data_IF_161353008501
#
_entry.id   IF_161353008501
#
_cell.length_a   1.000
_cell.length_b   1.000
_cell.length_c   1.000
_cell.angle_alpha   90.00
_cell.angle_beta   90.00
_cell.angle_gamma   90.00
#
_symmetry.space_group_name_H-M   'P 1'
#
loop_
_entity.id
_entity.type
_entity.pdbx_description
1 polymer ?
#
# COMPACT_ATOMS: atom_id res chain seq x y z
N UNK A 1 -24.65 21.29 13.69
CA UNK A 1 -23.55 20.17 13.11
C UNK A 1 -22.06 20.30 12.75
N UNK A 2 -22.46 21.56 12.26
CA UNK A 2 -20.50 22.22 11.72
C UNK A 2 -19.92 22.11 12.89
N UNK A 3 -20.16 21.80 14.50
CA UNK A 3 -18.73 21.91 15.16
C UNK A 3 -18.71 20.37 15.49
N UNK A 4 -19.26 19.80 14.83
CA UNK A 4 -19.18 18.00 14.71
C UNK A 4 -17.90 17.62 13.90
N UNK A 5 -18.29 17.98 13.03
CA UNK A 5 -17.47 18.09 11.31
C UNK A 5 -15.83 18.85 12.02
N UNK A 6 -16.11 19.75 12.70
CA UNK A 6 -14.77 20.03 13.00
C UNK A 6 -13.72 19.64 13.81
N UNK A 7 -14.86 18.73 14.85
CA UNK A 7 -13.68 18.12 15.75
C UNK A 7 -13.28 16.64 15.39
N UNK A 8 -13.97 15.93 14.12
CA UNK A 8 -13.66 15.41 13.59
C UNK A 8 -12.52 15.53 12.70
N UNK A 9 -12.34 16.42 12.32
CA UNK A 9 -11.33 16.67 11.46
C UNK A 9 -10.34 16.91 12.10
N UNK A 10 -9.94 17.40 13.08
CA UNK A 10 -9.13 17.68 13.90
C UNK A 10 -8.26 15.86 14.71
N UNK A 11 -9.62 15.64 15.18
CA UNK A 11 -9.01 14.00 15.38
C UNK A 11 -7.95 13.22 14.16
N UNK A 12 -8.31 13.17 12.78
CA UNK A 12 -8.00 12.81 11.39
C UNK A 12 -6.40 13.86 11.59
N UNK A 13 -6.51 14.88 12.07
CA UNK A 13 -4.95 15.76 12.00
C UNK A 13 -3.95 14.84 13.17
N UNK A 14 -4.91 15.00 14.33
CA UNK A 14 -4.28 14.31 15.03
C UNK A 14 -3.10 13.16 15.51
N UNK A 15 -4.27 11.93 14.67
CA UNK A 15 -3.45 10.66 14.51
C UNK A 15 -2.31 10.96 13.24
N UNK A 16 -2.77 11.38 12.19
CA UNK A 16 -1.67 11.50 11.20
C UNK A 16 -0.24 12.60 11.83
N UNK A 17 -0.30 13.73 12.53
CA UNK A 17 0.75 14.05 13.24
C UNK A 17 1.03 12.79 14.54
N UNK A 18 0.51 12.08 14.87
CA UNK A 18 0.70 11.11 15.72
C UNK A 18 1.46 9.80 14.89
N UNK A 19 1.52 9.83 13.70
CA UNK A 19 2.00 8.95 12.46
C UNK A 19 3.28 9.16 11.94
N UNK A 20 3.55 10.67 11.83
CA UNK A 20 4.26 11.10 11.39
C UNK A 20 5.35 11.03 12.57
N UNK A 21 6.91 10.76 12.04
CA UNK A 21 8.55 10.90 13.10
C UNK A 21 8.27 12.20 13.70
N UNK A 22 8.10 12.32 14.65
CA UNK A 22 9.00 13.65 15.45
C UNK A 22 10.51 13.29 15.58
N UNK A 23 10.72 14.50 14.83
CA UNK A 23 12.10 14.79 14.86
C UNK A 23 13.16 15.12 16.28
N UNK A 24 13.82 14.52 16.55
CA UNK A 24 14.03 14.40 17.93
C UNK A 24 16.33 14.61 17.88
N UNK A 25 16.00 15.31 16.96
CA UNK A 25 17.30 15.97 16.12
C UNK A 25 18.14 16.74 17.11
N UNK A 26 16.98 17.48 17.60
CA UNK A 26 17.59 18.57 18.36
C UNK A 26 17.95 18.21 19.94
N UNK A 27 17.79 17.56 20.51
CA UNK A 27 17.74 17.32 22.10
C UNK A 27 19.21 16.66 22.37
N UNK A 28 20.01 15.74 21.62
CA UNK A 28 21.10 14.68 21.93
C UNK A 28 22.51 15.86 21.91
N UNK A 29 22.16 17.10 21.44
CA UNK A 29 23.92 18.39 21.97
C UNK A 29 23.58 18.57 22.79
N UNK A 30 22.52 18.61 24.00
CA UNK A 30 22.68 19.12 25.01
C UNK A 30 22.71 19.27 26.55
N UNK A 31 23.51 17.77 26.54
CA UNK A 31 24.47 17.13 28.14
C UNK A 31 25.57 16.45 27.88
N UNK A 32 26.92 17.25 27.40
CA UNK A 32 28.11 17.02 27.36
C UNK A 32 28.74 18.49 28.17
N UNK A 33 27.84 18.39 29.45
CA UNK A 33 29.19 19.40 30.30
C UNK A 33 29.14 18.85 31.67
N UNK A 34 30.55 18.38 32.09
CA UNK A 34 31.48 18.70 33.27
C UNK A 34 30.80 18.41 34.69
N UNK A 35 31.36 16.92 35.26
CA UNK A 35 31.58 17.09 36.58
C UNK A 35 32.71 16.11 36.78
N UNK A 36 33.88 16.84 36.89
CA UNK A 36 35.06 16.06 37.28
C UNK A 36 35.07 16.26 38.90
N UNK A 37 35.41 15.08 39.78
CA UNK A 37 36.18 14.36 40.80
C UNK A 37 36.52 13.28 41.52
N UNK A 38 37.59 13.05 41.26
CA UNK A 38 38.37 12.06 41.78
C UNK A 38 38.37 10.99 43.42
N UNK A 39 38.58 10.04 43.08
CA UNK A 39 39.14 8.65 44.13
C UNK A 39 39.03 7.72 43.75
N UNK A 40 40.49 6.44 43.85
CA UNK A 40 40.12 5.73 43.11
C UNK A 40 39.73 4.45 44.54
N UNK A 41 38.93 3.15 44.61
CA UNK A 41 40.04 2.03 44.60
C UNK A 41 38.94 0.69 44.48
N UNK A 42 39.41 -0.57 43.67
CA UNK A 42 39.84 -2.29 43.88
C UNK A 42 38.80 -2.82 43.32
N UNK A 43 38.52 -3.61 43.00
CA UNK A 43 37.84 -5.20 43.12
C UNK A 43 36.41 -6.15 42.25
N UNK A 44 36.27 -6.05 41.50
CA UNK A 44 35.62 -7.38 40.45
C UNK A 44 34.65 -8.38 41.50
N UNK A 45 33.74 -8.85 41.10
CA UNK A 45 32.75 -8.76 39.20
C UNK A 45 31.41 -9.14 40.35
N UNK A 46 30.13 -8.91 39.72
CA UNK A 46 28.85 -9.23 39.50
C UNK A 46 27.67 -8.58 38.56
N UNK A 47 27.27 -9.59 37.46
CA UNK A 47 25.96 -9.99 36.85
C UNK A 47 25.25 -8.41 36.69
N UNK A 48 25.06 -8.42 34.77
CA UNK A 48 24.57 -8.49 33.72
C UNK A 48 23.64 -7.70 34.46
N UNK A 49 23.43 -6.46 33.72
CA UNK A 49 21.83 -5.63 33.36
C UNK A 49 22.43 -4.74 31.94
N UNK A 50 22.72 -4.67 30.45
CA UNK A 50 22.47 -4.05 29.17
C UNK A 50 21.61 -2.77 29.42
N UNK A 51 21.19 -1.92 29.34
CA UNK A 51 20.71 -1.11 29.10
C UNK A 51 19.85 -1.23 27.31
N UNK A 52 18.65 -1.55 27.45
CA UNK A 52 17.80 -1.58 26.28
C UNK A 52 17.78 -0.32 25.77
N UNK A 53 18.73 0.03 24.64
CA UNK A 53 18.64 1.17 23.74
C UNK A 53 17.39 0.51 22.84
N UNK A 54 16.96 -0.48 22.30
CA UNK A 54 15.73 -1.16 21.65
C UNK A 54 14.69 -0.81 21.51
N UNK A 55 14.20 -0.59 22.84
CA UNK A 55 12.59 -0.46 23.23
C UNK A 55 11.89 1.05 23.17
N UNK A 56 12.65 1.94 22.72
CA UNK A 56 12.19 3.27 22.39
C UNK A 56 12.10 3.95 20.77
N UNK A 57 12.42 2.97 20.11
CA UNK A 57 12.37 2.73 18.92
C UNK A 57 11.20 2.19 18.07
N UNK A 58 10.57 0.74 18.76
CA UNK A 58 9.82 -0.23 18.52
C UNK A 58 8.13 0.37 19.33
N UNK A 59 8.35 0.90 20.23
CA UNK A 59 7.37 1.29 20.75
C UNK A 59 7.02 3.03 20.06
N UNK A 60 7.71 3.56 20.13
CA UNK A 60 7.61 4.87 18.87
C UNK A 60 6.93 4.35 17.63
N UNK A 61 7.32 3.27 16.75
CA UNK A 61 6.48 2.45 15.66
C UNK A 61 5.62 1.69 15.69
N UNK A 62 5.32 1.40 17.03
CA UNK A 62 3.97 0.43 17.18
C UNK A 62 3.24 1.81 17.49
N UNK A 63 3.22 3.05 18.01
CA UNK A 63 2.12 3.68 18.18
C UNK A 63 1.94 4.47 16.68
N UNK A 64 2.93 4.84 16.10
CA UNK A 64 2.28 5.35 15.17
C UNK A 64 1.55 4.58 14.14
N UNK A 65 2.28 2.88 13.80
CA UNK A 65 1.04 2.20 13.22
C UNK A 65 -0.49 2.10 13.98
N UNK A 66 -0.43 1.88 15.25
CA UNK A 66 -1.33 2.25 15.69
C UNK A 66 -2.91 3.52 14.98
N UNK A 67 -1.75 3.89 14.81
CA UNK A 67 -2.54 5.77 14.60
C UNK A 67 -2.63 5.58 13.23
N UNK A 68 -1.78 4.84 12.41
CA UNK A 68 -1.91 4.89 10.72
C UNK A 68 -3.29 3.90 10.80
N UNK A 69 -3.21 2.57 11.16
CA UNK A 69 -4.52 1.53 11.46
C UNK A 69 -5.49 2.47 11.42
N UNK A 70 -5.79 3.59 12.44
CA UNK A 70 -6.97 4.08 13.12
C UNK A 70 -7.23 5.03 11.95
N UNK A 71 -6.40 5.58 11.29
CA UNK A 71 -6.74 6.55 10.02
C UNK A 71 -7.19 5.84 8.88
N UNK A 72 -6.98 4.32 8.70
CA UNK A 72 -7.29 3.16 7.20
C UNK A 72 -8.51 3.24 8.09
N UNK A 73 -9.11 2.53 9.27
CA UNK A 73 -10.51 2.33 9.87
C UNK A 73 -11.25 3.84 9.34
N UNK A 74 -10.62 4.75 9.70
CA UNK A 74 -11.86 5.92 9.73
C UNK A 74 -12.22 5.94 8.06
N UNK A 75 -11.26 5.84 7.22
CA UNK A 75 -11.42 6.24 5.85
C UNK A 75 -12.26 5.71 4.99
N UNK A 76 -12.07 4.10 5.45
CA UNK A 76 -12.86 3.14 4.74
C UNK A 76 -14.12 3.25 5.24
N UNK A 77 -14.27 3.73 6.69
CA UNK A 77 -15.93 4.09 7.30
C UNK A 77 -16.76 4.77 6.20
N UNK A 78 -17.80 4.43 5.65
CA UNK A 78 -18.26 5.02 4.67
C UNK A 78 -19.10 6.48 5.20
N UNK A 79 -19.49 6.47 6.85
CA UNK A 79 -20.26 8.19 7.47
C UNK A 79 -19.30 8.76 7.65
N UNK A 80 -17.93 8.61 7.51
CA UNK A 80 -17.33 9.36 7.29
C UNK A 80 -16.83 10.20 6.19
N UNK A 81 -17.10 9.46 4.79
CA UNK A 81 -16.72 9.93 3.11
C UNK A 81 -16.93 11.34 3.04
N UNK A 82 -17.60 12.28 3.55
CA UNK A 82 -17.29 13.71 3.43
C UNK A 82 -16.25 14.09 3.73
N UNK A 83 -16.42 14.07 5.25
CA UNK A 83 -15.03 14.65 5.84
C UNK A 83 -13.75 14.25 5.90
N UNK A 84 -13.66 12.90 4.88
CA UNK A 84 -12.50 12.02 4.54
C UNK A 84 -12.30 13.28 2.77
N UNK A 85 -12.94 13.58 2.08
CA UNK A 85 -13.24 14.09 0.72
C UNK A 85 -12.70 15.66 1.24
N UNK A 86 -12.93 15.69 2.24
CA UNK A 86 -12.43 17.39 2.70
C UNK A 86 -11.58 17.54 2.97
N UNK A 87 -11.00 16.00 4.12
CA UNK A 87 -9.36 16.35 4.48
C UNK A 87 -8.54 15.72 3.46
N UNK A 88 -8.43 15.28 2.13
CA UNK A 88 -8.07 14.34 1.39
C UNK A 88 -6.46 14.63 1.22
N UNK A 89 -6.53 15.87 0.49
CA UNK A 89 -5.06 16.63 0.33
C UNK A 89 -4.30 16.45 1.30
N UNK A 90 -4.69 17.38 2.41
CA UNK A 90 -3.98 16.96 3.69
C UNK A 90 -3.26 15.76 4.39
N UNK A 91 -4.25 15.05 4.37
CA UNK A 91 -3.91 13.28 4.53
C UNK A 91 -3.15 12.58 3.41
N UNK A 92 -3.04 12.88 1.73
CA UNK A 92 -2.54 12.19 0.75
C UNK A 92 -0.82 13.16 1.18
N UNK A 93 -0.63 14.21 1.84
CA UNK A 93 0.45 14.55 2.00
C UNK A 93 0.90 14.28 2.91
N UNK A 94 0.88 13.99 4.46
CA UNK A 94 1.05 13.13 4.77
C UNK A 94 1.79 11.72 4.41
N UNK A 95 0.74 10.69 4.23
CA UNK A 95 0.53 9.43 3.79
C UNK A 95 1.83 9.26 2.78
N UNK A 96 2.25 10.48 1.96
CA UNK A 96 3.19 10.44 0.76
C UNK A 96 4.52 10.89 1.76
N UNK A 97 4.81 11.84 2.74
CA UNK A 97 5.65 11.45 3.53
C UNK A 97 5.84 10.25 4.24
N UNK A 98 4.49 9.67 4.89
CA UNK A 98 5.30 8.44 5.60
C UNK A 98 5.65 7.22 4.69
N UNK A 99 5.73 7.64 2.93
CA UNK A 99 6.09 6.33 2.31
C UNK A 99 7.63 6.16 2.47
N UNK A 100 7.99 7.64 2.70
CA UNK A 100 9.77 7.39 2.52
C UNK A 100 10.31 7.30 4.25
N UNK A 101 9.35 6.60 4.98
CA UNK A 101 9.84 6.57 6.60
C UNK A 101 10.76 5.39 6.58
N UNK A 102 11.48 5.53 7.39
CA UNK A 102 12.63 4.43 7.47
C UNK A 102 12.59 3.37 8.37
N UNK A 103 11.09 3.81 8.94
CA UNK A 103 10.53 1.77 9.31
C UNK A 103 9.66 1.23 8.23
N UNK A 104 9.86 -0.04 7.45
CA UNK A 104 9.31 -0.87 6.73
C UNK A 104 7.71 -1.01 6.90
N UNK A 105 7.58 -1.12 7.73
CA UNK A 105 6.52 -1.58 8.62
C UNK A 105 5.11 -0.23 8.37
N UNK A 106 5.71 0.82 8.81
CA UNK A 106 5.20 1.99 8.77
C UNK A 106 4.98 3.26 7.38
N UNK A 107 5.97 2.56 6.44
CA UNK A 107 5.97 2.68 5.07
C UNK A 107 4.95 1.86 4.43
N UNK A 108 4.47 0.21 4.29
CA UNK A 108 3.75 -0.24 4.30
C UNK A 108 2.06 0.18 4.81
N UNK A 109 2.18 0.30 6.17
CA UNK A 109 0.79 1.02 6.29
C UNK A 109 0.44 2.45 5.76
N UNK A 110 1.11 2.96 5.86
CA UNK A 110 0.94 4.22 4.88
C UNK A 110 0.59 4.12 3.22
N UNK A 111 1.35 3.30 2.91
CA UNK A 111 1.16 2.69 1.62
C UNK A 111 -0.46 2.04 1.31
N UNK A 112 -0.68 1.02 2.80
CA UNK A 112 -2.72 0.91 2.05
C UNK A 112 -3.54 1.95 2.50
N UNK A 113 -3.29 2.80 3.59
CA UNK A 113 -4.19 4.28 3.80
C UNK A 113 -4.19 4.96 2.55
N UNK A 114 -2.74 5.14 2.12
CA UNK A 114 -2.77 6.35 1.16
C UNK A 114 -3.68 5.42 0.23
N UNK A 115 -3.67 4.24 -0.42
CA UNK A 115 -4.68 3.62 -1.16
C UNK A 115 -5.83 3.47 -0.95
N UNK A 116 -6.26 3.75 0.10
CA UNK A 116 -8.04 3.09 0.93
C UNK A 116 -7.97 4.85 0.15
N UNK A 117 -7.47 5.81 1.16
CA UNK A 117 -7.73 7.12 0.99
C UNK A 117 -8.08 7.26 -0.82
N UNK A 118 -6.86 7.27 -1.58
CA UNK A 118 -7.44 7.28 -3.23
C UNK A 118 -8.76 6.57 -3.97
N UNK A 119 -8.67 5.61 -3.07
CA UNK A 119 -10.44 4.69 -3.48
C UNK A 119 -11.63 5.04 -2.75
N UNK A 120 -11.71 5.55 -1.75
CA UNK A 120 -12.94 6.28 -1.47
C UNK A 120 -13.22 7.63 -1.58
N UNK A 121 -11.93 8.55 -2.18
CA UNK A 121 -11.88 10.07 -2.98
C UNK A 121 -12.62 9.62 -4.22
N UNK A 122 -12.05 8.42 -5.15
CA UNK A 122 -12.67 8.34 -6.35
C UNK A 122 -14.38 8.17 -6.39
N UNK A 123 -15.48 7.93 -5.22
CA UNK A 123 -16.45 6.89 -5.09
C UNK A 123 -17.11 8.80 -4.52
N UNK A 124 -16.74 9.93 -4.55
CA UNK A 124 -17.10 10.85 -4.37
C UNK A 124 -18.22 12.08 -5.33
N UNK A 125 -19.23 11.77 -4.94
CA UNK A 125 -20.01 12.59 -5.79
C UNK A 125 -19.89 14.01 -6.40
N UNK A 126 -19.84 14.00 -7.83
CA UNK A 126 -19.71 15.50 -8.02
C UNK A 126 -20.79 16.28 -7.61
N UNK A 127 -20.97 17.50 -6.64
CA UNK A 127 -21.70 18.48 -6.59
C UNK A 127 -21.72 19.25 -7.66
N UNK A 128 -22.53 20.92 -7.69
CA UNK A 128 -22.50 21.67 -8.21
C UNK A 128 -21.40 22.32 -7.88
N UNK A 129 -20.77 22.61 -7.30
CA UNK A 129 -19.50 23.73 -6.80
C UNK A 129 -18.19 22.49 -6.61
N UNK A 130 -18.19 21.20 -7.25
CA UNK A 130 -17.59 20.21 -6.90
C UNK A 130 -16.70 19.95 -8.66
N UNK A 131 -16.77 20.66 -9.16
CA UNK A 131 -15.59 20.82 -10.44
C UNK A 131 -14.30 20.87 -10.18
N UNK A 132 -13.59 22.08 -9.32
CA UNK A 132 -12.66 21.90 -8.84
C UNK A 132 -12.00 20.71 -7.62
N UNK A 133 -12.91 20.92 -6.69
CA UNK A 133 -12.40 19.56 -6.17
C UNK A 133 -12.06 18.32 -6.29
N UNK A 134 -13.12 17.63 -7.28
CA UNK A 134 -12.68 17.08 -8.03
C UNK A 134 -11.70 16.49 -9.14
N UNK A 135 -11.60 17.78 -9.47
CA UNK A 135 -9.91 17.88 -10.06
C UNK A 135 -9.08 17.75 -9.34
N UNK A 136 -8.88 18.67 -8.06
CA UNK A 136 -7.74 18.10 -6.84
C UNK A 136 -8.05 16.89 -6.46
N UNK A 137 -8.92 16.16 -6.47
CA UNK A 137 -9.22 14.64 -5.62
C UNK A 137 -8.64 13.72 -6.69
N UNK A 138 -9.13 13.97 -8.34
CA UNK A 138 -8.51 13.15 -9.35
C UNK A 138 -6.52 13.17 -9.26
N UNK A 139 -6.14 14.27 -9.32
CA UNK A 139 -4.67 14.66 -9.11
C UNK A 139 -3.99 14.33 -8.25
N UNK A 140 -4.85 13.90 -6.94
CA UNK A 140 -3.91 13.20 -5.69
C UNK A 140 -4.02 11.42 -5.97
N UNK A 141 -5.10 11.05 -6.65
CA UNK A 141 -5.25 9.72 -7.04
C UNK A 141 -4.40 9.15 -7.88
N UNK A 142 -4.21 10.10 -9.19
CA UNK A 142 -3.23 9.78 -10.38
C UNK A 142 -1.97 10.16 -9.60
N UNK A 143 -1.33 10.98 -9.00
CA UNK A 143 -0.04 10.85 -8.28
C UNK A 143 -0.06 9.49 -7.10
N UNK A 144 -0.72 9.17 -6.90
CA UNK A 144 -0.75 7.66 -5.65
C UNK A 144 -0.21 6.56 -7.19
N UNK A 145 -1.29 6.61 -8.18
CA UNK A 145 -1.10 5.74 -9.00
C UNK A 145 0.06 5.66 -9.95
N UNK A 146 0.75 7.04 -10.16
CA UNK A 146 1.76 7.35 -11.10
C UNK A 146 3.10 7.22 -9.78
N UNK A 147 3.22 7.20 -8.61
CA UNK A 147 3.97 6.56 -7.82
C UNK A 147 4.63 4.87 -7.44
N UNK A 148 3.14 4.01 -8.07
CA UNK A 148 2.93 2.89 -7.68
C UNK A 148 3.55 1.92 -9.08
N UNK A 149 3.15 2.46 -10.24
CA UNK A 149 3.08 1.92 -11.65
C UNK A 149 4.48 1.71 -11.95
N UNK A 150 5.58 2.65 -11.85
CA UNK A 150 6.45 2.56 -11.74
C UNK A 150 7.66 1.49 -11.18
N UNK A 151 6.86 1.06 -9.92
CA UNK A 151 7.89 0.78 -8.82
C UNK A 151 8.10 -1.13 -9.23
N UNK A 152 6.45 -1.18 -10.13
CA UNK A 152 6.22 -2.70 -11.02
C UNK A 152 7.32 -2.94 -12.06
N UNK A 153 7.56 -1.72 -12.96
CA UNK A 153 8.11 -2.35 -14.08
C UNK A 153 9.79 -1.48 -13.95
N UNK A 154 10.01 -1.25 -12.80
CA UNK A 154 11.84 -0.85 -12.34
C UNK A 154 11.90 -1.55 -11.32
N UNK A 155 12.01 -3.01 -11.02
CA UNK A 155 12.34 -3.26 -9.93
C UNK A 155 13.82 -3.42 -9.78
N UNK A 156 13.90 -2.49 -8.24
CA UNK A 156 14.72 -2.10 -7.87
C UNK A 156 15.48 -2.91 -6.71
N UNK A 157 16.61 -3.66 -6.17
CA UNK A 157 17.19 -4.46 -5.49
C UNK A 157 17.46 -3.76 -4.18
N UNK A 158 16.47 -4.03 -3.58
CA UNK A 158 16.38 -4.29 -2.12
C UNK A 158 15.53 -3.34 -1.00
N UNK A 159 14.76 -2.95 -1.35
CA UNK A 159 14.24 -1.70 -0.45
C UNK A 159 12.56 -1.73 0.49
N UNK A 160 12.13 -2.58 -0.70
CA UNK A 160 10.68 -3.55 -0.42
C UNK A 160 9.60 -2.49 -0.92
N UNK A 161 9.90 -1.73 -1.48
CA UNK A 161 8.95 -0.83 -2.28
C UNK A 161 8.06 -1.20 -3.28
N UNK A 162 8.33 -2.04 -4.27
CA UNK A 162 7.50 -3.01 -4.94
C UNK A 162 6.59 -3.77 -4.04
N UNK A 163 6.41 -4.31 -3.30
CA UNK A 163 5.85 -4.84 -2.30
C UNK A 163 4.98 -4.11 -1.67
N UNK A 164 5.24 -2.76 -1.14
CA UNK A 164 4.81 -1.77 -0.92
C UNK A 164 3.27 -1.29 -1.93
N UNK A 165 4.24 -1.53 -3.14
CA UNK A 165 3.04 -0.75 -4.55
C UNK A 165 1.68 -1.71 -4.66
N UNK A 166 2.24 -3.10 -4.55
CA UNK A 166 1.59 -3.79 -4.88
C UNK A 166 0.41 -4.31 -3.59
N UNK A 167 0.65 -4.35 -2.73
CA UNK A 167 -0.03 -4.10 -1.61
C UNK A 167 -0.96 -2.32 -1.20
N UNK A 168 -0.53 -1.39 -1.92
CA UNK A 168 -1.28 -0.31 -2.04
C UNK A 168 -2.42 -0.79 -3.09
N UNK A 169 -2.61 -1.01 -4.32
CA UNK A 169 -2.61 -1.51 -5.41
C UNK A 169 -3.65 -2.30 -4.77
N UNK A 170 -3.54 -3.63 -4.10
CA UNK A 170 -4.27 -4.60 -3.94
C UNK A 170 -5.52 -3.82 -2.77
N UNK A 171 -4.89 -2.98 -2.29
CA UNK A 171 -6.28 -2.00 -1.24
C UNK A 171 -6.96 -1.28 -2.00
N UNK A 172 -6.45 -0.37 -2.83
CA UNK A 172 -7.10 0.26 -3.67
C UNK A 172 -7.92 -0.22 -4.77
N UNK A 173 -7.53 -1.63 -5.55
CA UNK A 173 -8.47 -2.20 -5.95
C UNK A 173 -10.11 -2.59 -5.14
N UNK A 174 -9.75 -3.21 -4.16
CA UNK A 174 -10.27 -4.17 -2.96
C UNK A 174 -11.53 -2.80 -2.38
N UNK A 175 -11.01 -1.73 -1.52
CA UNK A 175 -11.81 -0.67 -1.38
C UNK A 175 -13.06 0.05 -2.77
N UNK A 176 -12.23 0.34 -3.53
CA UNK A 176 -12.16 1.06 -4.89
C UNK A 176 -13.66 0.60 -5.05
N UNK A 177 -14.89 1.57 -5.41
CA UNK A 177 -16.41 0.93 -6.27
C UNK A 177 -15.61 0.89 -7.77
N UNK A 178 -16.40 0.43 -8.40
CA UNK A 178 -15.76 -0.90 -9.78
C UNK A 178 -15.90 0.36 -10.87
N UNK A 179 -17.35 1.14 -10.63
CA UNK A 179 -17.22 2.38 -11.59
C UNK A 179 -16.72 3.45 -11.58
N UNK A 180 -16.18 3.94 -10.35
CA UNK A 180 -14.80 4.68 -9.91
C UNK A 180 -13.74 4.63 -10.08
N UNK A 181 -13.07 3.60 -10.26
CA UNK A 181 -11.84 3.68 -10.40
C UNK A 181 -11.40 2.74 -11.32
N UNK A 182 -12.33 2.14 -12.10
CA UNK A 182 -12.33 1.22 -13.65
C UNK A 182 -11.39 2.29 -14.67
N UNK A 183 -11.24 2.87 -14.67
CA UNK A 183 -10.02 3.73 -15.30
C UNK A 183 -8.66 3.26 -15.65
N UNK A 184 -8.62 3.00 -13.88
CA UNK A 184 -7.11 2.50 -13.09
C UNK A 184 -6.91 1.21 -13.54
N UNK A 185 -7.91 0.19 -13.59
CA UNK A 185 -7.59 -1.11 -13.98
C UNK A 185 -6.28 -1.73 -15.07
N UNK A 186 -6.47 -0.99 -16.50
CA UNK A 186 -6.05 -1.46 -16.89
C UNK A 186 -4.74 -1.45 -17.27
N UNK A 187 -4.33 -0.01 -16.52
CA UNK A 187 -3.08 0.48 -16.51
C UNK A 187 -2.19 -0.19 -15.46
N UNK A 188 -2.65 -0.78 -14.35
CA UNK A 188 -2.39 -1.81 -13.18
C UNK A 188 -2.18 -3.03 -13.87
N UNK A 189 -3.43 -3.36 -14.55
CA UNK A 189 -3.04 -4.90 -15.23
C UNK A 189 -1.81 -5.50 -15.94
N UNK A 190 -1.60 -3.72 -16.75
CA UNK A 190 -0.48 -3.91 -18.14
C UNK A 190 1.11 -4.15 -17.20
N UNK A 191 1.15 -3.05 -15.65
CA UNK A 191 2.17 -3.21 -15.20
C UNK A 191 2.49 -4.74 -13.76
N UNK A 192 1.19 -5.00 -13.72
CA UNK A 192 1.20 -6.80 -13.23
C UNK A 192 1.98 -7.81 -14.22
N UNK A 193 1.17 -7.62 -15.37
CA UNK A 193 2.20 -8.70 -16.59
C UNK A 193 3.35 -8.02 -16.67
N UNK A 194 4.08 -6.90 -16.76
CA UNK A 194 5.46 -6.41 -17.34
C UNK A 194 6.30 -6.97 -15.47
N UNK A 195 5.55 -7.14 -14.27
CA UNK A 195 6.19 -7.33 -13.70
C UNK A 195 6.09 -9.22 -13.93
N UNK A 196 5.19 -9.80 -14.12
CA UNK A 196 5.01 -11.37 -14.30
C UNK A 196 6.05 -11.65 -15.66
N UNK A 197 6.20 -10.72 -16.13
CA UNK A 197 7.20 -11.46 -17.20
C UNK A 197 8.37 -11.22 -16.98
N UNK A 198 8.78 -10.28 -15.72
CA UNK A 198 10.31 -9.80 -14.92
C UNK A 198 11.10 -11.44 -14.40
N UNK A 199 12.10 -11.33 -15.31
CA UNK A 199 12.91 -12.86 -14.68
C UNK A 199 13.28 -12.81 -13.36
N UNK A 200 13.39 -11.50 -12.89
CA UNK A 200 13.78 -10.92 -11.65
C UNK A 200 13.20 -11.03 -10.26
N UNK A 201 11.69 -11.20 -10.52
CA UNK A 201 10.54 -11.03 -9.75
C UNK A 201 10.84 -12.30 -8.57
N UNK A 202 10.76 -12.07 -7.79
CA UNK A 202 10.71 -13.17 -6.49
C UNK A 202 9.76 -13.91 -6.37
N UNK A 203 9.66 -14.84 -5.69
CA UNK A 203 8.23 -15.63 -5.26
C UNK A 203 7.47 -15.14 -4.50
N UNK A 204 7.86 -14.52 -3.65
CA UNK A 204 7.17 -13.22 -2.46
C UNK A 204 6.43 -12.67 -3.23
N UNK A 205 6.98 -12.03 -4.49
CA UNK A 205 5.95 -10.81 -5.24
C UNK A 205 5.35 -11.50 -6.62
N UNK A 206 5.25 -12.63 -6.63
CA UNK A 206 4.34 -13.42 -7.28
C UNK A 206 3.57 -13.76 -6.25
N UNK A 207 3.19 -14.16 -5.24
CA UNK A 207 1.88 -14.38 -4.65
C UNK A 207 1.85 -13.27 -4.24
N UNK A 208 2.02 -12.47 -4.08
CA UNK A 208 1.48 -10.71 -3.37
C UNK A 208 0.95 -10.00 -4.97
N UNK A 209 1.35 -10.40 -6.37
CA UNK A 209 0.74 -10.04 -7.72
C UNK A 209 -0.34 -11.06 -8.06
N UNK A 210 -0.35 -11.91 -7.52
CA UNK A 210 -1.40 -12.95 -7.84
C UNK A 210 -2.83 -12.02 -7.12
N UNK A 211 -2.73 -11.20 -6.10
CA UNK A 211 -3.75 -11.28 -5.49
C UNK A 211 -4.16 -9.79 -5.83
N UNK A 212 -3.24 -9.34 -6.84
CA UNK A 212 -3.75 -7.91 -7.40
C UNK A 212 -4.37 -8.78 -8.82
N UNK A 213 -4.08 -9.55 -9.51
CA UNK A 213 -4.13 -10.60 -10.63
C UNK A 213 -5.87 -10.85 -10.18
N UNK A 214 -6.31 -11.11 -9.06
CA UNK A 214 -7.43 -12.01 -8.97
C UNK A 214 -8.50 -10.71 -8.34
N UNK A 215 -8.40 -9.91 -7.78
CA UNK A 215 -8.92 -8.47 -7.75
C UNK A 215 -9.57 -7.86 -9.25
N UNK A 216 -8.37 -7.88 -9.91
CA UNK A 216 -8.67 -7.49 -11.13
C UNK A 216 -9.39 -8.20 -11.89
N UNK A 217 -9.43 -9.49 -11.87
CA UNK A 217 -10.12 -10.67 -12.73
C UNK A 217 -11.56 -10.47 -11.95
N UNK A 218 -11.82 -10.42 -10.65
CA UNK A 218 -12.96 -10.56 -10.29
C UNK A 218 -14.00 -9.35 -10.54
N UNK A 219 -13.31 -8.00 -10.17
CA UNK A 219 -13.79 -6.87 -10.24
C UNK A 219 -14.00 -6.15 -11.87
N UNK A 220 -12.94 -6.45 -12.86
CA UNK A 220 -12.79 -5.91 -13.66
C UNK A 220 -12.82 -6.20 -14.86
N UNK A 221 -13.64 -7.72 -14.80
CA UNK A 221 -13.60 -8.93 -16.35
C UNK A 221 -13.69 -8.42 -17.64
N UNK A 222 -13.75 -7.09 -17.98
CA UNK A 222 -14.05 -6.57 -19.40
C UNK A 222 -12.70 -6.04 -19.69
N UNK A 223 -11.95 -5.78 -18.60
CA UNK A 223 -10.18 -5.46 -18.67
C UNK A 223 -9.43 -6.19 -18.76
N UNK A 224 -10.15 -7.59 -18.15
CA UNK A 224 -9.17 -8.94 -17.55
C UNK A 224 -9.10 -9.66 -19.27
N UNK A 225 -10.65 -9.81 -19.83
CA UNK A 225 -10.87 -10.99 -20.78
C UNK A 225 -9.58 -10.79 -21.53
N UNK A 226 -9.29 -10.04 -22.19
CA UNK A 226 -8.12 -9.61 -23.69
C UNK A 226 -6.58 -10.04 -22.85
N UNK A 227 -6.35 -9.98 -21.76
CA UNK A 227 -5.28 -10.12 -21.40
C UNK A 227 -5.23 -11.63 -21.07
N UNK A 228 -6.58 -12.55 -20.55
CA UNK A 228 -6.41 -13.57 -19.65
C UNK A 228 -5.76 -14.95 -20.26
N UNK A 229 -5.28 -14.89 -21.50
CA UNK A 229 -4.31 -16.31 -22.16
C UNK A 229 -3.25 -16.08 -21.83
N UNK A 230 -2.43 -14.70 -21.95
CA UNK A 230 -1.02 -14.30 -21.50
C UNK A 230 -1.00 -14.34 -19.93
N UNK A 231 -1.61 -13.81 -19.26
CA UNK A 231 -1.29 -14.41 -18.05
C UNK A 231 -1.78 -15.68 -17.52
N UNK A 232 -2.17 -16.64 -18.12
CA UNK A 232 -2.54 -18.27 -17.67
C UNK A 232 -0.95 -18.77 -17.93
N UNK A 233 -0.25 -18.40 -19.51
CA UNK A 233 0.76 -18.72 -20.31
C UNK A 233 2.38 -18.48 -19.40
N UNK A 234 1.90 -17.28 -18.75
CA UNK A 234 3.16 -16.89 -17.72
C UNK A 234 2.72 -17.65 -16.69
N UNK A 235 1.91 -17.77 -15.87
CA UNK A 235 1.91 -18.49 -14.94
C UNK A 235 2.04 -20.06 -15.10
N UNK A 236 1.59 -20.61 -16.20
CA UNK A 236 2.11 -21.74 -16.04
C UNK A 236 2.85 -21.91 -16.21
N UNK A 237 3.62 -21.07 -16.80
CA UNK A 237 5.35 -20.83 -16.75
C UNK A 237 6.48 -20.97 -15.76
N UNK A 238 5.53 -20.28 -14.58
CA UNK A 238 6.10 -20.23 -13.05
C UNK A 238 5.80 -21.68 -12.68
N UNK A 239 4.26 -21.92 -12.96
CA UNK A 239 4.22 -23.54 -11.86
C UNK A 239 4.81 -24.16 -12.52
N UNK A 240 5.88 -24.34 -13.83
CA UNK A 240 6.65 -25.84 -14.65
C UNK A 240 7.79 -25.90 -14.33
N UNK A 241 8.56 -24.76 -13.62
CA UNK A 241 9.40 -24.48 -12.78
C UNK A 241 10.13 -26.14 -12.02
N UNK A 242 11.28 -26.49 -12.10
CA UNK A 242 11.48 -28.18 -11.87
C UNK A 242 11.65 -27.97 -10.29
N UNK A 243 12.42 -26.62 -9.69
CA UNK A 243 12.57 -26.94 -8.80
C UNK A 243 11.64 -26.10 -7.51
N UNK A 244 10.71 -25.89 -7.66
CA UNK A 244 9.62 -25.31 -7.33
C UNK A 244 8.76 -25.86 -6.10
N UNK A 245 8.89 -25.17 -5.07
CA UNK A 245 8.33 -25.74 -3.95
C UNK A 245 6.83 -26.12 -4.22
N UNK A 246 6.07 -27.34 -3.72
CA UNK A 246 4.87 -27.51 -3.78
C UNK A 246 3.83 -26.54 -3.61
N UNK A 247 4.60 -25.88 -2.17
CA UNK A 247 3.84 -25.02 -1.48
C UNK A 247 3.50 -23.34 -2.28
N UNK A 248 4.12 -23.36 -3.34
CA UNK A 248 4.17 -22.69 -4.30
C UNK A 248 3.65 -22.80 -5.48
N UNK A 249 3.85 -24.19 -5.67
CA UNK A 249 3.05 -24.23 -7.19
C UNK A 249 1.80 -24.37 -7.12
N UNK A 250 1.33 -25.08 -5.80
CA UNK A 250 -0.24 -24.98 -5.02
C UNK A 250 -1.14 -23.32 -5.22
N UNK A 251 0.03 -22.84 -4.55
CA UNK A 251 -0.61 -21.29 -4.65
C UNK A 251 -0.97 -21.04 -5.95
N UNK A 252 0.19 -20.97 -7.14
CA UNK A 252 0.02 -20.76 -8.83
C UNK A 252 -1.13 -21.47 -8.91
N UNK A 253 -1.26 -22.87 -9.51
CA UNK A 253 -2.53 -23.63 -9.51
C UNK A 253 -3.99 -23.22 -9.14
N UNK A 254 -3.80 -22.97 -7.26
CA UNK A 254 -5.31 -22.38 -7.22
C UNK A 254 -5.64 -21.30 -7.56
N UNK A 255 -4.31 -20.18 -8.10
CA UNK A 255 -4.79 -18.77 -8.63
C UNK A 255 -5.62 -19.42 -10.06
N UNK A 256 -5.35 -20.29 -10.26
CA UNK A 256 -6.19 -20.51 -11.88
C UNK A 256 -7.93 -21.11 -11.33
N UNK A 257 -8.07 -21.49 -10.63
CA UNK A 257 -9.50 -21.62 -10.13
C UNK A 257 -10.14 -20.16 -9.70
N UNK A 258 -9.53 -19.34 -9.70
CA UNK A 258 -10.23 -17.87 -9.57
C UNK A 258 -10.42 -17.52 -11.00
N UNK A 259 -9.57 -18.13 -11.27
CA UNK A 259 -9.89 -17.22 -13.09
C UNK A 259 -10.86 -17.77 -13.73
N UNK A 260 -11.42 -18.79 -13.09
CA UNK A 260 -12.71 -19.75 -13.97
C UNK A 260 -13.29 -18.90 -14.77
N UNK A 261 -14.07 -17.77 -14.04
CA UNK A 261 -15.09 -17.02 -15.07
C UNK A 261 -14.84 -16.48 -16.53
N UNK A 262 -13.35 -16.41 -16.41
CA UNK A 262 -12.39 -16.45 -18.06
C UNK A 262 -12.20 -17.59 -18.97
N UNK A 263 -12.51 -18.76 -18.44
CA UNK A 263 -12.30 -19.67 -19.26
C UNK A 263 -13.62 -19.81 -20.02
N UNK A 264 -15.06 -19.44 -19.15
CA UNK A 264 -15.99 -20.12 -20.06
C UNK A 264 -16.35 -18.72 -21.46
N UNK A 265 -15.37 -17.93 -21.28
CA UNK A 265 -15.94 -16.52 -22.05
C UNK A 265 -14.89 -16.48 -23.25
N UNK A 266 -14.11 -17.40 -23.16
CA UNK A 266 -12.95 -17.56 -24.45
C UNK A 266 -13.71 -19.08 -25.10
N UNK A 267 -14.38 -19.03 -26.10
CA UNK A 267 -15.14 -19.66 -26.83
C UNK A 267 -14.27 -18.94 -28.29
N UNK A 268 -13.57 -19.89 -28.66
CA UNK A 268 -12.10 -19.80 -30.11
C UNK A 268 -12.73 -19.83 -31.27
N UNK A 269 -14.44 -20.13 -31.40
CA UNK A 269 -15.44 -19.75 -32.11
C UNK A 269 -16.32 -18.61 -32.25
N UNK A 270 -16.22 -17.74 -31.41
CA UNK A 270 -16.49 -16.64 -31.06
C UNK A 270 -16.51 -15.56 -32.11
N UNK A 271 -16.79 -14.83 -33.25
CA UNK A 271 -16.36 -14.59 -33.79
C UNK A 271 -16.13 -12.42 -33.55
N UNK A 272 -16.28 -12.58 -32.56
CA UNK A 272 -16.78 -10.98 -32.04
C UNK A 272 -15.11 -11.03 -31.13
N UNK A 273 -14.69 -11.55 -30.57
CA UNK A 273 -13.18 -11.47 -30.17
C UNK A 273 -12.03 -11.57 -30.61
N UNK A 274 -12.01 -11.16 -31.70
CA UNK A 274 -10.91 -11.09 -32.53
C UNK A 274 -11.11 -9.27 -33.68
N UNK A 275 -10.97 -8.20 -32.94
CA UNK A 275 -11.10 -7.14 -33.50
C UNK A 275 -10.10 -6.06 -32.64
#
# INVERSE_FOLDING_TARGET
MMQGLHHQQQQLAALLSAALPKDTTAAATASVTSSSSTTASTTLPTTASTPTVSTKSDENDSARLAAINSLHRAIIYPPNSILVAHSASFLAQGFCQLLSDKSYAVRQSAAIAYAALCAVVCSVPIGSSGRQNHVMLSSLVDRFIGWALPLLSNISAGDGTTELALEGLREFLSVGDVGAIERYALPILKACQELLEDERTSLSLLHRLLSVLTLISLKFSLSFQPHFLDIIDLLLGWALVPDLAESDRTVIMDSFLQFQKHWVGWDPWNPTTVS
#
